data_IF_619604907377
#
_entry.id   IF_619604907377
#
_cell.length_a   1.000
_cell.length_b   1.000
_cell.length_c   1.000
_cell.angle_alpha   90.00
_cell.angle_beta   90.00
_cell.angle_gamma   90.00
#
_symmetry.space_group_name_H-M   'P 1'
#
loop_
_entity.id
_entity.type
_entity.pdbx_description
1 polymer ?
#
# COMPACT_ATOMS: atom_id res chain seq x y z
N UNK A 1 6.20 -17.29 -4.78
CA UNK A 1 4.18 -17.72 -4.46
C UNK A 1 3.77 -16.13 -3.82
N UNK A 2 3.39 -15.05 -5.17
CA UNK A 2 2.60 -13.99 -4.51
C UNK A 2 1.47 -14.13 -3.66
N UNK A 3 1.31 -13.54 -2.27
CA UNK A 3 0.37 -14.16 -1.10
C UNK A 3 -0.76 -13.74 -1.79
N UNK A 4 -1.27 -12.70 -2.56
CA UNK A 4 -1.99 -12.16 -3.26
C UNK A 4 -3.06 -12.67 -4.29
N UNK A 5 -2.67 -13.40 -4.83
CA UNK A 5 -3.19 -14.45 -5.98
C UNK A 5 -4.57 -14.84 -5.60
N UNK A 6 -5.29 -15.15 -4.95
CA UNK A 6 -6.45 -15.24 -4.22
C UNK A 6 -7.42 -14.31 -3.95
N UNK A 7 -6.73 -13.09 -3.87
CA UNK A 7 -7.49 -11.70 -3.52
C UNK A 7 -8.48 -11.25 -4.07
N UNK A 8 -9.25 -10.78 -4.09
CA UNK A 8 -10.48 -10.46 -4.76
C UNK A 8 -10.38 -8.99 -5.20
N UNK A 9 -10.79 -8.06 -6.35
CA UNK A 9 -10.24 -6.60 -6.75
C UNK A 9 -10.91 -6.08 -5.88
N UNK A 10 -11.73 -6.41 -4.97
CA UNK A 10 -12.43 -5.31 -3.98
C UNK A 10 -11.56 -5.77 -2.87
N UNK A 11 -10.63 -6.30 -2.30
CA UNK A 11 -10.08 -6.70 -1.04
C UNK A 11 -8.72 -6.02 -1.47
N UNK A 12 -8.26 -6.51 -3.00
CA UNK A 12 -7.00 -5.53 -3.00
C UNK A 12 -7.12 -3.99 -3.13
N UNK A 13 -7.77 -3.30 -3.34
CA UNK A 13 -8.83 -1.68 -3.53
C UNK A 13 -8.63 -1.58 -2.01
N UNK A 14 -9.33 -2.49 -0.90
CA UNK A 14 -10.02 -2.25 0.61
C UNK A 14 -8.48 -1.99 0.79
N UNK A 15 -7.16 -3.07 0.82
CA UNK A 15 -6.40 -3.47 1.34
C UNK A 15 -5.03 -1.77 0.82
N UNK A 16 -5.31 -1.59 -0.54
CA UNK A 16 -4.83 -0.45 -0.70
C UNK A 16 -5.00 1.13 -0.13
N UNK A 17 -6.26 1.15 0.61
CA UNK A 17 -7.22 2.09 1.17
C UNK A 17 -6.53 2.64 2.41
N UNK A 18 -7.33 0.71 3.29
CA UNK A 18 -5.63 1.15 4.57
C UNK A 18 -4.23 1.70 4.39
N UNK A 19 -3.76 1.21 3.74
CA UNK A 19 -2.53 1.63 3.60
C UNK A 19 -2.10 2.61 3.31
N UNK A 20 -3.20 3.41 2.59
CA UNK A 20 -2.79 4.85 2.16
C UNK A 20 -3.08 5.98 3.40
N UNK A 21 -4.17 5.52 3.97
CA UNK A 21 -5.07 6.15 5.35
C UNK A 21 -3.40 5.63 6.34
N UNK A 22 -2.90 4.39 6.75
CA UNK A 22 -1.25 4.13 7.39
C UNK A 22 -0.92 5.20 6.66
N UNK A 23 0.00 5.52 5.51
CA UNK A 23 0.85 6.48 5.24
C UNK A 23 0.29 7.76 5.29
N UNK A 24 -0.51 8.17 5.44
CA UNK A 24 -1.34 9.24 5.49
C UNK A 24 -0.85 9.58 7.31
N UNK A 25 -1.09 8.75 8.01
CA UNK A 25 -1.26 8.68 9.57
C UNK A 25 0.16 8.97 9.59
N UNK A 26 1.27 7.79 8.92
CA UNK A 26 2.47 8.42 8.97
C UNK A 26 3.61 9.67 8.72
N UNK A 27 2.51 10.13 7.84
CA UNK A 27 3.12 11.57 7.09
C UNK A 27 2.91 12.45 8.32
N UNK A 28 1.68 12.27 9.18
CA UNK A 28 1.29 13.24 10.30
C UNK A 28 1.74 13.14 11.16
N UNK A 29 2.14 11.73 11.35
CA UNK A 29 3.70 12.04 12.95
C UNK A 29 4.74 11.98 12.70
N UNK A 30 5.00 11.94 11.39
CA UNK A 30 6.53 12.45 10.89
C UNK A 30 6.38 14.11 10.52
N UNK A 31 5.58 14.97 10.69
CA UNK A 31 5.15 16.26 10.70
C UNK A 31 5.90 16.42 12.27
N UNK A 32 5.00 16.36 12.82
CA UNK A 32 5.08 16.35 14.56
C UNK A 32 6.47 16.17 15.35
N UNK A 33 7.14 15.35 14.91
CA UNK A 33 8.54 13.97 15.62
C UNK A 33 9.41 13.84 14.56
N UNK A 34 10.34 13.70 15.53
CA UNK A 34 12.21 12.79 14.48
C UNK A 34 11.69 11.81 14.33
N UNK A 35 10.87 11.11 13.89
CA UNK A 35 10.65 10.14 13.47
C UNK A 35 11.48 9.17 13.38
N UNK A 36 12.07 8.39 13.56
CA UNK A 36 13.06 7.18 13.23
C UNK A 36 13.12 6.60 12.46
N UNK A 37 11.53 6.05 12.40
CA UNK A 37 11.02 4.97 11.42
C UNK A 37 10.99 5.56 10.32
N UNK A 38 11.51 6.15 9.74
CA UNK A 38 11.64 6.12 7.59
C UNK A 38 11.60 5.13 6.94
N UNK A 39 12.23 4.25 7.65
CA UNK A 39 11.83 2.60 6.32
C UNK A 39 10.43 2.27 6.34
N UNK A 40 9.67 2.96 7.92
CA UNK A 40 8.52 2.08 7.61
C UNK A 40 7.38 2.66 6.33
N UNK A 41 7.82 4.15 6.23
CA UNK A 41 7.41 5.08 5.21
C UNK A 41 7.47 4.59 3.94
N UNK A 42 8.65 4.09 3.36
CA UNK A 42 9.72 3.64 2.45
C UNK A 42 8.75 2.31 2.09
N UNK A 43 8.75 1.14 3.12
CA UNK A 43 8.26 -0.31 3.02
C UNK A 43 6.26 0.22 2.54
N UNK A 44 5.52 0.94 3.11
CA UNK A 44 4.38 1.03 3.06
C UNK A 44 4.00 1.13 1.38
N UNK A 45 4.96 2.50 1.36
CA UNK A 45 4.94 2.81 -0.53
C UNK A 45 5.24 1.52 -1.36
N UNK A 46 6.68 0.95 -1.13
CA UNK A 46 6.26 -0.21 -1.70
C UNK A 46 4.99 -1.27 -1.90
N UNK A 47 4.76 -1.91 -1.01
CA UNK A 47 3.24 -2.39 -0.65
C UNK A 47 2.22 -2.14 -1.84
N UNK A 48 1.68 -0.51 -1.14
CA UNK A 48 0.71 0.08 -1.87
C UNK A 48 0.98 0.05 -3.28
N UNK A 49 2.58 -0.18 -4.18
CA UNK A 49 3.01 -0.75 -5.60
C UNK A 49 2.90 -1.61 -6.01
N UNK A 50 3.03 -2.66 -5.16
CA UNK A 50 3.03 -4.14 -5.53
C UNK A 50 1.40 -4.29 -5.70
N UNK A 51 0.49 -3.75 -4.55
CA UNK A 51 -0.61 -4.31 -4.85
C UNK A 51 -1.43 -3.95 -6.01
N UNK A 52 -1.12 -2.38 -6.47
CA UNK A 52 -1.42 -2.10 -7.27
C UNK A 52 -0.97 -2.54 -8.83
N UNK A 53 -0.18 -3.06 -8.78
CA UNK A 53 0.87 -4.00 -9.89
C UNK A 53 -0.35 -5.45 -10.19
N UNK A 54 -0.41 -5.90 -9.10
CA UNK A 54 -1.03 -6.67 -8.92
C UNK A 54 -2.63 -6.48 -9.34
N UNK A 55 -3.05 -5.32 -8.78
CA UNK A 55 -4.65 -5.26 -9.69
C UNK A 55 -4.47 -4.72 -10.92
N UNK A 56 -3.90 -3.93 -11.53
CA UNK A 56 -3.43 -3.99 -12.98
C UNK A 56 -3.24 -5.06 -13.74
N UNK A 57 -2.50 -6.36 -13.52
CA UNK A 57 -2.28 -6.98 -13.86
C UNK A 57 -3.43 -8.01 -14.31
N UNK A 58 -4.62 -8.03 -13.05
CA UNK A 58 -5.74 -8.29 -12.81
C UNK A 58 -6.66 -7.42 -13.80
N UNK A 59 -6.21 -6.09 -14.61
CA UNK A 59 -6.99 -6.04 -15.72
C UNK A 59 -6.30 -5.50 -16.59
N UNK A 60 -7.05 -6.57 -17.52
CA UNK A 60 -6.35 -6.88 -18.77
C UNK A 60 -6.76 -5.65 -19.26
N UNK A 61 -5.72 -4.35 -19.74
CA UNK A 61 -5.70 -3.51 -20.40
C UNK A 61 -6.98 -3.12 -21.88
N UNK A 62 -7.82 -2.71 -21.57
CA UNK A 62 -8.63 -2.50 -22.83
C UNK A 62 -8.46 -1.91 -23.99
#
# INVERSE_FOLDING_TARGET
>A
MSEHTNKTKEEITRTVSEHRQKLQAFRFAMAGSKTKNVKEGRNLRKDIARLLTELNKKLPNS
#
